data_IF_221281182608
#
_entry.id   IF_221281182608
#
_cell.length_a   1.000
_cell.length_b   1.000
_cell.length_c   1.000
_cell.angle_alpha   90.00
_cell.angle_beta   90.00
_cell.angle_gamma   90.00
#
_symmetry.space_group_name_H-M   'P 1'
#
loop_
_entity.id
_entity.type
_entity.pdbx_description
1 polymer ?
#
# COMPACT_ATOMS: atom_id res chain seq x y z
N UNK A 1 -3.95 -11.57 -8.36
CA UNK A 1 -5.13 -10.56 -8.72
C UNK A 1 -3.99 -9.07 -8.69
N UNK A 2 -4.24 -7.92 -9.15
CA UNK A 2 -3.35 -6.84 -9.24
C UNK A 2 -4.34 -5.55 -9.33
N UNK A 3 -4.57 -4.33 -8.83
CA UNK A 3 -4.64 -3.28 -8.70
C UNK A 3 -3.77 -1.64 -9.63
N UNK A 4 -4.06 -1.06 -10.16
CA UNK A 4 -3.32 0.50 -10.39
C UNK A 4 -4.14 1.20 -9.59
N UNK A 5 -3.40 2.06 -8.94
CA UNK A 5 -3.52 3.24 -8.34
C UNK A 5 -3.33 4.24 -9.23
N UNK A 6 -4.15 5.55 -9.71
CA UNK A 6 -4.18 6.29 -9.90
C UNK A 6 -3.83 7.54 -9.19
N UNK A 7 -2.61 8.48 -9.06
CA UNK A 7 -2.51 9.31 -8.47
C UNK A 7 -1.84 10.65 -9.12
N UNK A 8 -2.00 11.39 -8.18
CA UNK A 8 -1.35 12.51 -9.09
C UNK A 8 -0.05 12.87 -9.44
N UNK A 9 0.95 12.28 -8.84
CA UNK A 9 2.17 11.35 -9.67
C UNK A 9 2.36 10.82 -10.67
N UNK A 10 1.15 10.05 -10.78
CA UNK A 10 1.54 8.87 -11.74
C UNK A 10 1.00 7.60 -11.14
N UNK A 11 1.03 5.95 -11.48
CA UNK A 11 0.30 5.19 -12.07
C UNK A 11 1.25 3.85 -10.44
N UNK A 12 0.81 3.83 -9.88
CA UNK A 12 1.08 2.66 -8.65
C UNK A 12 0.23 1.21 -9.25
N UNK A 13 1.53 0.19 -9.40
CA UNK A 13 0.64 -0.79 -9.58
C UNK A 13 0.84 -1.83 -8.84
N UNK A 14 0.25 -2.79 -8.10
CA UNK A 14 -0.17 -3.29 -6.49
C UNK A 14 -0.17 -4.71 -7.02
N UNK A 15 0.43 -5.65 -6.73
CA UNK A 15 0.36 -7.40 -6.83
C UNK A 15 -0.79 -7.21 -5.57
N UNK A 16 -2.15 -7.68 -5.33
CA UNK A 16 -2.44 -8.29 -4.06
C UNK A 16 -2.69 -9.94 -3.92
N UNK A 17 -2.05 -10.31 -2.68
CA UNK A 17 -1.84 -11.60 -1.92
C UNK A 17 -2.85 -12.09 -1.04
N UNK A 18 -3.75 -12.54 -2.04
CA UNK A 18 -5.32 -12.97 -1.59
C UNK A 18 -5.06 -14.32 -1.06
N UNK A 19 -4.41 -15.41 -1.70
CA UNK A 19 -4.52 -16.28 -0.80
C UNK A 19 -3.41 -16.51 0.40
N UNK A 20 -2.80 -15.49 0.05
CA UNK A 20 -1.47 -15.64 1.16
C UNK A 20 -1.46 -14.74 2.30
N UNK A 21 -2.54 -13.94 2.45
CA UNK A 21 -2.95 -12.86 3.64
C UNK A 21 -3.32 -14.26 4.79
N UNK A 22 -3.22 -14.42 6.01
CA UNK A 22 -2.11 -13.35 6.59
C UNK A 22 -1.20 -14.34 6.78
N UNK A 23 -0.41 -15.12 6.15
CA UNK A 23 1.08 -15.94 5.59
C UNK A 23 2.17 -15.08 5.48
N UNK A 24 1.70 -14.40 5.12
CA UNK A 24 2.80 -13.51 4.62
C UNK A 24 2.89 -12.32 5.38
N UNK A 25 3.80 -12.38 6.54
CA UNK A 25 3.36 -11.22 7.64
C UNK A 25 4.82 -10.15 7.70
N UNK A 26 5.75 -10.32 6.60
CA UNK A 26 6.88 -9.95 6.60
C UNK A 26 7.18 -8.43 5.87
N UNK A 27 7.76 -7.45 6.07
CA UNK A 27 7.85 -6.07 5.82
C UNK A 27 9.52 -5.90 5.37
N UNK A 28 9.67 -6.68 4.67
CA UNK A 28 11.16 -7.26 4.03
C UNK A 28 11.92 -6.24 2.89
N UNK A 29 10.65 -5.81 2.21
CA UNK A 29 11.51 -5.15 0.90
C UNK A 29 10.72 -3.89 0.79
N UNK A 30 11.09 -2.61 0.47
CA UNK A 30 10.16 -1.64 -0.24
C UNK A 30 9.07 -1.68 -1.29
N UNK A 31 8.38 -1.21 -1.07
CA UNK A 31 6.93 -1.46 -1.59
C UNK A 31 5.98 -2.54 -1.06
N UNK A 32 6.59 -2.79 -0.34
CA UNK A 32 5.13 -4.27 0.67
C UNK A 32 4.31 -3.13 1.19
N UNK A 33 2.91 -3.07 0.93
CA UNK A 33 1.80 -2.88 0.85
C UNK A 33 0.62 -3.50 2.24
N UNK A 34 0.60 -2.86 3.39
CA UNK A 34 -0.14 -3.28 4.59
C UNK A 34 -1.18 -2.53 5.09
N UNK A 35 -2.15 -3.25 5.92
CA UNK A 35 -2.81 -2.69 6.52
C UNK A 35 -2.69 -1.42 7.93
N UNK A 36 -3.20 -0.07 8.24
CA UNK A 36 -3.04 0.50 8.93
C UNK A 36 -4.30 0.11 9.92
N UNK A 37 -4.14 -0.01 11.24
CA UNK A 37 -4.73 -0.85 12.56
C UNK A 37 -4.27 0.18 13.82
N UNK A 38 -5.35 -0.13 14.41
CA UNK A 38 -5.01 0.66 15.91
C UNK A 38 -5.41 -0.54 17.02
N UNK A 39 -4.94 -1.75 16.29
CA UNK A 39 -4.99 -2.97 17.71
C UNK A 39 -5.48 -4.29 16.79
N UNK A 40 -5.56 -4.97 17.01
CA UNK A 40 -5.81 -6.86 17.04
C UNK A 40 -7.54 -6.29 16.24
N UNK A 41 -7.85 -7.09 15.06
CA UNK A 41 -8.83 -6.73 14.68
C UNK A 41 -9.78 -5.89 14.46
N UNK A 42 -9.13 -4.13 14.44
CA UNK A 42 -9.00 -2.99 14.08
C UNK A 42 -8.79 -2.53 12.34
N UNK A 43 -8.71 -3.58 11.62
CA UNK A 43 -8.37 -3.09 10.38
C UNK A 43 -9.60 -2.03 9.38
N UNK A 44 -9.60 -1.42 8.57
CA UNK A 44 -10.35 -0.60 8.21
C UNK A 44 -10.27 -0.59 7.18
N UNK A 45 -10.24 0.58 6.37
CA UNK A 45 -9.88 1.25 4.77
C UNK A 45 -8.35 1.52 4.67
N UNK A 46 -7.90 2.25 5.84
CA UNK A 46 -6.56 2.84 5.44
C UNK A 46 -5.61 1.81 5.52
N UNK A 47 -4.96 2.17 4.28
CA UNK A 47 -3.32 1.33 4.39
C UNK A 47 -2.01 2.27 3.98
N UNK A 48 -1.02 1.89 4.45
CA UNK A 48 0.47 2.30 4.03
C UNK A 48 1.45 0.95 3.02
N UNK A 49 2.44 1.65 2.47
CA UNK A 49 3.85 1.14 2.08
C UNK A 49 4.99 1.73 2.66
N UNK A 50 5.47 0.80 2.50
CA UNK A 50 6.90 0.91 3.21
C UNK A 50 8.14 1.14 2.15
N UNK A 51 8.64 2.29 2.53
CA UNK A 51 9.68 2.63 1.57
C UNK A 51 10.67 1.80 2.04
N UNK A 52 11.19 1.30 3.11
CA UNK A 52 12.29 0.62 3.25
C UNK A 52 11.78 -0.84 4.23
N UNK A 53 13.02 -1.52 4.17
CA UNK A 53 12.38 -2.76 4.94
C UNK A 53 12.67 -2.70 6.69
N UNK A 54 11.22 -2.74 7.35
CA UNK A 54 10.82 -2.54 8.46
C UNK A 54 9.47 -3.87 9.43
N UNK A 55 10.90 -4.70 9.84
CA UNK A 55 10.49 -5.91 10.74
C UNK A 55 10.15 -5.57 12.04
N UNK A 56 10.02 -4.38 12.50
CA UNK A 56 9.28 -3.83 13.51
C UNK A 56 7.63 -3.87 13.30
N UNK A 57 7.23 -3.91 11.70
CA UNK A 57 5.77 -4.14 11.60
C UNK A 57 5.15 -5.38 11.60
N UNK A 58 6.34 -6.47 11.83
CA UNK A 58 5.93 -7.69 11.65
C UNK A 58 4.83 -8.21 12.46
N UNK A 59 3.62 -9.09 11.98
CA UNK A 59 3.21 -9.74 13.14
C UNK A 59 2.16 -8.45 13.88
N UNK A 60 2.19 -7.33 13.16
CA UNK A 60 1.37 -6.35 13.58
C UNK A 60 0.02 -5.70 13.13
N UNK A 61 0.81 -5.62 11.42
CA UNK A 61 0.18 -5.02 10.47
C UNK A 61 0.02 -6.12 9.45
N UNK A 62 -1.37 -5.92 9.07
CA UNK A 62 -1.41 -7.57 7.80
C UNK A 62 -1.09 -6.83 6.61
N UNK A 63 0.00 -7.50 6.14
CA UNK A 63 0.21 -7.22 4.27
C UNK A 63 -0.78 -7.69 4.04
N UNK A 64 -0.98 -7.20 2.58
CA UNK A 64 -2.18 -7.86 1.93
C UNK A 64 -1.56 -7.77 0.36
N UNK A 65 -0.42 -7.04 -0.24
CA UNK A 65 0.08 -6.46 -1.57
C UNK A 65 1.49 -6.03 -1.36
N UNK A 66 2.07 -5.88 -2.85
CA UNK A 66 3.38 -5.00 -2.83
C UNK A 66 3.03 -4.52 -3.92
N UNK A 67 3.96 -3.66 -4.25
CA UNK A 67 4.27 -2.83 -5.76
C UNK A 67 4.80 -3.40 -6.29
N UNK A 68 4.56 -3.93 -7.82
CA UNK A 68 5.55 -4.58 -8.85
C UNK A 68 5.75 -3.48 -9.95
N UNK A 69 4.86 -2.36 -10.14
CA UNK A 69 5.12 -0.94 -10.82
C UNK A 69 5.17 0.34 -10.17
N UNK A 70 5.51 0.87 -11.27
CA UNK A 70 5.76 2.62 -10.47
C UNK A 70 6.52 2.89 -8.99
N UNK A 71 7.68 2.18 -9.33
CA UNK A 71 8.46 2.56 -8.35
C UNK A 71 8.85 4.19 -8.44
N UNK A 72 9.12 4.81 -9.46
CA UNK A 72 9.63 6.09 -9.75
C UNK A 72 8.66 7.06 -9.11
N UNK A 73 6.98 6.68 -9.19
CA UNK A 73 5.97 7.37 -8.16
C UNK A 73 6.31 7.19 -6.46
N UNK A 74 6.63 6.02 -6.37
CA UNK A 74 6.79 5.66 -4.83
C UNK A 74 7.97 6.54 -4.47
N UNK A 75 9.26 6.74 -4.78
CA UNK A 75 10.31 7.38 -5.34
C UNK A 75 10.12 9.15 -4.95
N UNK A 76 9.03 9.72 -5.92
CA UNK A 76 8.76 10.70 -6.08
C UNK A 76 7.86 11.18 -4.97
N UNK A 77 6.85 10.25 -4.44
CA UNK A 77 6.32 10.16 -2.82
C UNK A 77 7.01 10.23 -2.03
N UNK A 78 8.12 9.96 -1.85
CA UNK A 78 9.14 10.04 -0.37
C UNK A 78 9.97 11.10 -0.13
N UNK A 79 10.15 11.70 -1.61
CA UNK A 79 10.45 13.28 -1.90
C UNK A 79 9.33 14.27 -1.57
N UNK A 80 8.41 13.84 -0.81
CA UNK A 80 7.26 15.15 -0.83
C UNK A 80 8.24 15.66 0.00
N UNK A 81 7.87 17.70 0.15
CA UNK A 81 8.10 18.44 1.49
C UNK A 81 6.77 17.83 2.03
N UNK A 82 7.30 17.54 3.88
CA UNK A 82 6.05 17.29 4.94
C UNK A 82 6.44 18.05 5.02
N UNK A 83 5.23 18.88 6.12
CA UNK A 83 5.19 19.46 7.97
C UNK A 83 6.13 18.61 8.60
N UNK A 84 6.72 19.01 9.52
CA UNK A 84 7.76 18.39 10.00
C UNK A 84 7.26 17.84 11.39
N UNK A 85 6.13 18.20 12.36
CA UNK A 85 5.21 18.17 12.71
C UNK A 85 3.80 17.44 12.28
N UNK A 86 3.50 17.03 11.68
CA UNK A 86 2.20 16.50 11.26
C UNK A 86 2.59 14.94 10.34
N UNK A 87 3.58 15.02 9.64
CA UNK A 87 4.31 14.41 8.62
C UNK A 87 2.97 14.16 7.21
N UNK A 88 2.34 15.23 7.62
CA UNK A 88 1.21 15.15 5.82
C UNK A 88 2.36 16.18 4.85
N UNK A 89 1.98 15.73 3.56
CA UNK A 89 2.63 16.36 2.49
C UNK A 89 2.04 17.89 2.98
N UNK A 90 3.10 18.80 2.19
CA UNK A 90 2.84 20.44 2.00
C UNK A 90 1.44 20.50 0.88
N UNK A 91 1.76 19.81 -0.11
CA UNK A 91 0.81 19.52 -1.35
C UNK A 91 0.18 18.46 -1.10
N UNK A 92 -1.26 18.62 -1.19
CA UNK A 92 -1.99 18.20 -1.21
C UNK A 92 -2.16 16.57 -2.73
N UNK A 93 -1.80 15.60 -2.09
CA UNK A 93 -1.74 14.16 -3.15
C UNK A 93 -2.77 13.06 -3.07
N UNK A 94 -3.42 12.90 -3.95
CA UNK A 94 -4.55 12.29 -4.08
C UNK A 94 -4.72 11.13 -4.64
N UNK A 95 -5.26 10.21 -4.24
CA UNK A 95 -5.99 9.16 -5.29
C UNK A 95 -7.00 9.45 -6.27
N UNK A 96 -6.90 9.63 -7.55
CA UNK A 96 -7.81 10.22 -8.26
C UNK A 96 -8.47 8.76 -8.80
N UNK A 97 -8.43 7.58 -9.17
CA UNK A 97 -8.89 6.60 -9.07
C UNK A 97 -8.23 5.04 -9.17
N UNK A 98 -9.19 4.26 -9.18
CA UNK A 98 -8.47 2.28 -8.73
C UNK A 98 -9.05 1.61 -10.03
N UNK A 99 -8.25 0.69 -10.75
CA UNK A 99 -8.73 -0.03 -11.93
C UNK A 99 -7.65 -1.38 -11.49
N UNK A 100 -9.03 -2.46 -11.04
CA UNK A 100 -8.92 -3.45 -11.24
C UNK A 100 -8.58 -4.61 -12.37
N UNK A 101 -7.69 -5.14 -12.33
CA UNK A 101 -7.27 -5.70 -13.74
C UNK A 101 -7.56 -7.15 -13.31
N UNK A 102 -8.07 -8.09 -12.06
CA UNK A 102 -8.72 -9.29 -12.49
C UNK A 102 -8.87 -9.54 -11.26
N UNK A 103 -10.27 -9.41 -11.10
CA UNK A 103 -11.21 -9.50 -9.83
C UNK A 103 -11.55 -11.22 -9.54
N UNK A 104 -10.79 -11.97 -8.59
CA UNK A 104 -10.77 -13.24 -8.43
C UNK A 104 -12.00 -14.19 -8.05
N UNK A 105 -13.38 -12.41 -7.40
CA UNK A 105 -14.34 -12.79 -6.43
C UNK A 105 -15.37 -12.47 -7.44
N UNK A 106 -15.03 -11.69 -8.85
CA UNK A 106 -16.16 -11.51 -9.49
C UNK A 106 -17.01 -12.70 -9.93
N UNK A 107 -16.54 -13.80 -10.16
CA UNK A 107 -17.43 -15.38 -10.77
C UNK A 107 -18.02 -15.69 -9.32
N UNK A 108 -18.11 -15.14 -7.97
CA UNK A 108 -18.61 -16.34 -6.94
C UNK A 108 -19.65 -14.88 -6.03
N UNK A 109 -20.10 -14.17 -6.92
CA UNK A 109 -21.05 -13.25 -6.73
C UNK A 109 -22.14 -13.67 -7.49
#
# INVERSE_FOLDING_TARGET
MSVTLHTDLGDLKIELYCEQCPKACEHNQRGIVSMASRGLNTNGSQFFIIYSKQQNLDNKYTVFGKVIDGFEVLDDLEKLPVNEKTYRPETDTRLQSVTIHANPIADVA
#
